data_IF_462101094884
#
_entry.id   IF_462101094884
#
_cell.length_a   1.000
_cell.length_b   1.000
_cell.length_c   1.000
_cell.angle_alpha   90.00
_cell.angle_beta   90.00
_cell.angle_gamma   90.00
#
_symmetry.space_group_name_H-M   'P 1'
#
loop_
_entity.id
_entity.type
_entity.pdbx_description
1 polymer ?
#
# COMPACT_ATOMS: atom_id res chain seq x y z
N UNK A 1 3.17 0.54 19.36
CA UNK A 1 2.44 1.71 18.63
C UNK A 1 2.86 1.02 17.11
N UNK A 2 1.60 0.64 16.38
CA UNK A 2 1.64 0.55 15.24
C UNK A 2 0.95 1.39 13.92
N UNK A 3 1.84 1.53 13.06
CA UNK A 3 1.37 2.50 11.83
C UNK A 3 1.09 1.97 10.37
N UNK A 4 -0.41 2.21 10.24
CA UNK A 4 -0.14 1.50 8.60
C UNK A 4 -0.99 2.60 7.95
N UNK A 5 -1.00 2.41 6.67
CA UNK A 5 -0.78 3.82 5.66
C UNK A 5 -1.73 2.84 4.35
N UNK A 6 -3.06 2.97 4.29
CA UNK A 6 -3.79 2.17 2.78
C UNK A 6 -3.40 3.18 1.62
N UNK A 7 -3.30 2.39 0.45
CA UNK A 7 -2.87 3.16 -0.93
C UNK A 7 -4.07 3.32 -1.46
N UNK A 8 -5.19 2.35 -1.12
CA UNK A 8 -6.32 2.01 -2.01
C UNK A 8 -7.57 1.13 -1.53
N UNK A 9 -8.88 1.55 -1.94
CA UNK A 9 -9.57 1.34 -1.34
C UNK A 9 -9.65 -0.38 -0.77
N UNK A 10 -9.19 -1.29 -0.93
CA UNK A 10 -9.51 -2.76 -0.88
C UNK A 10 -8.55 -2.78 0.52
N UNK A 11 -7.13 -1.89 0.17
CA UNK A 11 -6.32 -2.20 1.64
C UNK A 11 -6.59 -1.65 2.73
N UNK A 12 -8.00 -0.61 2.27
CA UNK A 12 -7.98 0.02 3.44
C UNK A 12 -9.06 -0.64 4.25
N UNK A 13 -10.02 -1.65 3.43
CA UNK A 13 -10.76 -2.30 4.08
C UNK A 13 -10.18 -2.99 5.08
N UNK A 14 -9.73 -4.29 4.15
CA UNK A 14 -8.62 -5.05 4.93
C UNK A 14 -7.94 -4.78 6.14
N UNK A 15 -6.63 -3.41 5.72
CA UNK A 15 -6.02 -2.76 7.17
C UNK A 15 -7.04 -2.51 8.06
N UNK A 16 -8.17 -1.49 8.19
CA UNK A 16 -8.64 -0.86 9.09
C UNK A 16 -9.32 -1.88 9.91
N UNK A 17 -10.29 -3.13 8.73
CA UNK A 17 -10.20 -4.55 9.80
C UNK A 17 -9.66 -5.19 11.04
N UNK A 18 -7.89 -5.30 10.18
CA UNK A 18 -7.01 -5.87 10.59
C UNK A 18 -6.41 -4.77 12.42
N UNK A 19 -6.46 -3.43 11.93
CA UNK A 19 -5.96 -2.34 13.01
C UNK A 19 -7.14 -2.53 14.15
N UNK A 20 -8.47 -2.98 13.66
CA UNK A 20 -9.60 -2.84 14.84
C UNK A 20 -9.73 -4.25 15.41
N UNK A 21 -9.21 -5.04 14.92
CA UNK A 21 -8.68 -6.24 15.81
C UNK A 21 -7.45 -6.48 16.54
N UNK A 22 -6.77 -5.81 16.18
CA UNK A 22 -5.15 -5.59 16.99
C UNK A 22 -4.98 -5.63 18.28
N UNK A 23 -4.32 -5.79 19.10
CA UNK A 23 -4.02 -6.05 20.87
C UNK A 23 -3.40 -4.83 20.98
N UNK A 24 -2.58 -4.38 19.99
CA UNK A 24 -2.17 -3.02 20.15
C UNK A 24 -2.79 -2.07 19.74
N UNK A 25 -2.32 -0.94 20.55
CA UNK A 25 -2.77 0.75 19.59
C UNK A 25 -2.15 0.73 18.49
N UNK A 26 -2.95 0.92 17.49
CA UNK A 26 -2.68 1.17 15.85
C UNK A 26 -3.50 3.13 15.30
N UNK A 27 -2.29 3.66 14.67
CA UNK A 27 -2.55 4.63 13.92
C UNK A 27 -2.76 4.39 12.62
N UNK A 28 -3.86 4.50 12.31
CA UNK A 28 -4.46 4.59 10.80
C UNK A 28 -4.40 5.45 10.01
N UNK A 29 -3.41 6.09 9.04
CA UNK A 29 -3.01 7.23 8.54
C UNK A 29 -3.69 6.62 7.11
N UNK A 30 -4.83 8.07 7.08
CA UNK A 30 -5.55 8.72 5.78
C UNK A 30 -5.05 9.44 5.10
N UNK A 31 -5.13 9.56 3.59
CA UNK A 31 -5.16 10.82 2.49
C UNK A 31 -6.43 11.31 2.65
N UNK A 32 -6.76 12.56 2.67
CA UNK A 32 -8.16 13.05 2.78
C UNK A 32 -8.52 13.34 1.14
N UNK A 33 -7.41 13.59 0.81
CA UNK A 33 -7.23 13.67 -1.25
C UNK A 33 -7.29 12.31 -1.91
N UNK A 34 -7.50 11.26 -0.98
CA UNK A 34 -7.62 10.25 -2.08
C UNK A 34 -9.46 9.84 -1.20
N UNK A 35 -10.05 10.19 -0.37
CA UNK A 35 -11.15 9.67 -0.27
C UNK A 35 -12.47 9.68 -1.25
N UNK A 36 -12.14 10.33 -2.74
CA UNK A 36 -13.12 10.03 -3.63
C UNK A 36 -12.34 8.67 -4.32
N UNK A 37 -11.44 8.44 -3.95
CA UNK A 37 -10.50 7.31 -5.13
C UNK A 37 -11.35 6.27 -5.32
N UNK A 38 -11.81 5.82 -6.45
CA UNK A 38 -12.44 4.61 -6.57
C UNK A 38 -11.60 3.27 -6.51
N UNK A 39 -11.98 1.91 -6.82
CA UNK A 39 -11.28 0.18 -6.84
C UNK A 39 -12.19 -0.69 -6.47
N UNK A 40 -11.61 -1.46 -6.91
CA UNK A 40 -12.44 -2.76 -6.48
C UNK A 40 -12.23 -2.88 -5.28
N UNK A 41 -12.96 -3.41 -4.47
CA UNK A 41 -13.16 -4.26 -3.13
C UNK A 41 -14.11 -4.85 -2.95
N UNK A 42 -13.23 -6.41 -2.04
CA UNK A 42 -13.79 -7.59 -2.54
C UNK A 42 -14.65 -7.55 -1.42
N UNK A 43 -15.95 -8.43 -1.60
CA UNK A 43 -17.16 -8.66 -0.90
C UNK A 43 -16.81 -9.63 0.33
N UNK A 44 -17.58 -9.46 1.39
CA UNK A 44 -17.25 -10.64 2.54
C UNK A 44 -16.02 -9.90 3.10
N UNK A 45 -15.95 -11.27 4.17
CA UNK A 45 -14.95 -10.70 5.45
C UNK A 45 -13.76 -11.30 4.98
N UNK A 46 -12.35 -10.17 5.16
CA UNK A 46 -11.20 -10.46 4.77
C UNK A 46 -10.27 -9.70 5.88
N UNK A 47 -9.18 -9.94 6.10
CA UNK A 47 -8.02 -9.24 6.53
C UNK A 47 -6.84 -8.83 5.75
N UNK A 48 -5.92 -7.81 6.10
CA UNK A 48 -4.72 -7.70 5.00
C UNK A 48 -3.81 -7.71 6.68
N UNK A 49 -2.55 -8.33 6.68
CA UNK A 49 -1.94 -8.49 7.99
C UNK A 49 -1.00 -7.53 8.13
N UNK A 50 -1.10 -7.15 8.95
CA UNK A 50 -0.11 -5.52 9.37
C UNK A 50 1.03 -5.93 9.82
N UNK A 51 1.96 -5.28 8.96
CA UNK A 51 3.30 -5.69 8.75
C UNK A 51 3.67 -6.55 7.77
N UNK A 52 2.77 -6.34 6.81
CA UNK A 52 3.46 -7.17 5.60
C UNK A 52 3.08 -6.24 4.46
N UNK A 53 3.88 -5.95 3.26
CA UNK A 53 4.81 -5.28 2.47
C UNK A 53 3.82 -6.28 1.19
N UNK A 54 3.27 -5.60 0.01
CA UNK A 54 2.74 -6.10 -0.94
C UNK A 54 3.74 -5.80 -2.57
N UNK A 55 3.95 -6.40 -3.16
CA UNK A 55 4.82 -6.39 -4.35
C UNK A 55 3.63 -5.98 -5.42
N UNK A 56 3.33 -4.48 -5.90
CA UNK A 56 2.75 -4.31 -6.57
C UNK A 56 2.57 -4.58 -7.76
N UNK A 57 4.04 -4.15 -8.53
CA UNK A 57 4.71 -4.66 -9.81
C UNK A 57 6.18 -5.26 -9.32
N UNK A 58 6.06 -6.55 -10.40
CA UNK A 58 7.28 -6.96 -10.74
C UNK A 58 8.66 -5.97 -11.40
N UNK A 59 9.88 -6.08 -10.85
CA UNK A 59 10.30 -5.63 -12.50
C UNK A 59 11.85 -5.99 -11.61
N UNK A 60 13.21 -5.91 -12.34
CA UNK A 60 14.18 -6.40 -12.29
C UNK A 60 15.35 -5.31 -12.38
N UNK A 61 14.89 -4.20 -12.37
CA UNK A 61 16.02 -3.02 -13.24
C UNK A 61 16.49 -2.19 -11.66
N UNK A 62 14.97 -1.76 -10.64
CA UNK A 62 15.18 -0.98 -9.96
C UNK A 62 13.61 -1.38 -8.93
N UNK A 63 14.31 -1.10 -7.77
CA UNK A 63 12.96 -1.37 -6.99
C UNK A 63 12.97 0.35 -6.09
N UNK A 64 11.69 0.32 -6.25
CA UNK A 64 10.71 1.20 -5.81
C UNK A 64 9.94 1.38 -4.60
N UNK A 65 9.95 1.53 -3.68
CA UNK A 65 9.70 1.45 -1.78
C UNK A 65 8.73 2.71 -1.65
N UNK A 66 7.20 2.16 -1.48
CA UNK A 66 6.78 3.24 -1.42
C UNK A 66 5.24 3.77 -0.40
N UNK A 67 4.47 4.42 -0.03
CA UNK A 67 3.21 4.03 0.95
C UNK A 67 2.10 4.87 0.57
N UNK A 68 0.81 4.97 0.84
CA UNK A 68 0.05 5.95 0.96
C UNK A 68 -0.23 6.57 -0.25
N UNK A 69 -0.72 7.42 -0.32
CA UNK A 69 -0.83 8.31 -1.17
C UNK A 69 -0.58 8.50 -2.42
N UNK A 70 1.09 8.14 -2.15
CA UNK A 70 2.35 8.34 -3.29
C UNK A 70 2.00 7.39 -4.21
N UNK A 71 1.57 6.53 -3.67
CA UNK A 71 1.93 4.94 -4.85
C UNK A 71 1.13 5.10 -5.95
N UNK A 72 -0.27 5.58 -5.49
CA UNK A 72 -1.22 5.86 -6.96
C UNK A 72 -0.81 7.24 -7.35
N UNK A 73 -0.87 8.16 -6.73
CA UNK A 73 -0.16 9.53 -7.62
C UNK A 73 1.13 9.56 -8.36
N UNK A 74 2.08 9.06 -7.61
CA UNK A 74 3.66 9.53 -7.57
C UNK A 74 3.98 8.13 -8.85
N UNK A 75 3.93 6.97 -7.71
CA UNK A 75 5.04 6.19 -8.36
C UNK A 75 4.58 5.33 -9.51
N UNK A 76 3.08 5.38 -9.60
CA UNK A 76 2.25 4.54 -10.52
C UNK A 76 2.73 5.33 -11.84
N UNK A 77 2.62 6.41 -11.70
CA UNK A 77 2.74 7.80 -13.14
C UNK A 77 4.13 7.78 -13.68
N UNK A 78 4.92 7.46 -12.51
CA UNK A 78 6.72 7.66 -12.75
C UNK A 78 7.10 6.28 -13.31
N UNK A 79 6.36 4.88 -12.98
CA UNK A 79 6.49 3.91 -13.37
C UNK A 79 6.42 3.55 -14.88
N UNK A 80 4.98 3.89 -15.21
CA UNK A 80 4.69 4.03 -16.71
C UNK A 80 5.57 4.52 -17.74
N UNK A 81 6.10 5.67 -17.13
CA UNK A 81 7.66 6.52 -17.92
C UNK A 81 8.92 6.12 -17.92
N UNK A 82 9.28 5.14 -17.06
CA UNK A 82 10.54 4.50 -17.04
C UNK A 82 9.75 3.05 -17.83
N UNK A 83 8.94 2.48 -18.11
CA UNK A 83 8.43 1.37 -18.87
C UNK A 83 9.02 1.81 -20.33
N UNK A 84 8.11 3.72 -20.47
CA UNK A 84 8.75 3.59 -21.98
C UNK A 84 10.07 3.24 -21.94
N UNK A 85 11.44 4.38 -20.64
CA UNK A 85 12.66 4.73 -21.06
C UNK A 85 13.07 3.00 -21.47
N UNK A 86 12.51 1.98 -21.53
CA UNK A 86 12.99 0.74 -20.77
C UNK A 86 13.84 0.03 -19.64
N UNK A 87 13.14 0.69 -18.48
CA UNK A 87 13.17 0.39 -17.24
C UNK A 87 12.17 -0.28 -16.56
N UNK A 88 12.23 -1.51 -16.30
CA UNK A 88 11.16 -2.61 -15.76
C UNK A 88 11.87 -2.08 -13.75
N UNK A 89 10.80 -1.01 -13.31
CA UNK A 89 10.69 -0.95 -11.94
C UNK A 89 9.90 -1.97 -11.02
N UNK A 90 10.76 -2.74 -10.15
CA UNK A 90 9.65 -3.26 -9.23
C UNK A 90 8.86 -1.83 -8.13
N UNK A 91 7.71 -2.62 -7.27
CA UNK A 91 7.19 -1.47 -6.82
C UNK A 91 6.36 -2.06 -5.84
N UNK A 92 6.84 -1.74 -4.46
CA UNK A 92 6.96 -2.24 -3.29
C UNK A 92 5.72 -1.31 -2.27
N UNK A 93 4.65 -1.37 -2.06
CA UNK A 93 3.56 -0.65 -0.89
C UNK A 93 3.92 -1.63 0.20
N UNK A 94 4.94 -0.95 1.37
CA UNK A 94 4.50 -1.14 2.51
C UNK A 94 3.42 -1.61 3.72
N UNK A 95 2.28 -0.37 3.18
CA UNK A 95 0.93 -0.88 3.80
C UNK A 95 1.50 -1.03 5.71
N UNK A 96 2.30 -1.19 6.50
CA UNK A 96 2.60 -0.35 7.54
C UNK A 96 3.82 -0.08 7.62
N UNK A 97 3.97 1.07 7.86
CA UNK A 97 5.29 1.78 8.24
C UNK A 97 5.81 1.59 9.62
N UNK A 98 5.20 0.86 10.75
CA UNK A 98 5.46 0.24 11.59
C UNK A 98 4.58 -0.84 12.05
N UNK A 99 5.07 -1.85 12.23
CA UNK A 99 6.94 -2.19 12.30
C UNK A 99 6.97 -2.14 10.63
N UNK A 100 7.91 -2.31 9.79
CA UNK A 100 8.05 -2.74 8.83
C UNK A 100 8.84 -3.66 8.64
N UNK A 101 8.30 -4.41 6.79
CA UNK A 101 8.29 -5.94 6.56
C UNK A 101 9.70 -5.85 5.76
N UNK A 102 10.81 -6.14 6.17
CA UNK A 102 12.11 -6.35 6.05
C UNK A 102 12.49 -7.38 5.09
N UNK A 103 11.59 -8.35 5.02
CA UNK A 103 11.26 -9.41 4.44
C UNK A 103 11.07 -9.72 2.84
#
# INVERSE_FOLDING_TARGET
>A
MKVVVPSNPADAKGLLKASIRDNDPVIFMESELMYGDKGLVPDGEYLIPIGKANIVKEGTDVTIVTFGKMLPRVVMPAVAELTKMGINAEVIDLRTVRPIDYE
#
